data_IF_933166382767
#
_entry.id   IF_933166382767
#
_cell.length_a   1.000
_cell.length_b   1.000
_cell.length_c   1.000
_cell.angle_alpha   90.00
_cell.angle_beta   90.00
_cell.angle_gamma   90.00
#
_symmetry.space_group_name_H-M   'P 1'
#
loop_
_entity.id
_entity.type
_entity.pdbx_description
1 polymer ?
#
# COMPACT_ATOMS: atom_id res chain seq x y z
N UNK A 1 5.31 22.33 -11.42
CA UNK A 1 4.38 22.08 -12.32
C UNK A 1 3.28 22.14 -11.25
N UNK A 2 3.90 21.14 -10.21
CA UNK A 2 2.83 20.64 -8.90
C UNK A 2 3.33 22.23 -8.02
N UNK A 3 4.02 22.75 -7.71
CA UNK A 3 3.89 23.90 -6.72
C UNK A 3 3.06 25.10 -6.78
N UNK A 4 2.87 25.03 -8.53
CA UNK A 4 2.04 26.29 -9.48
C UNK A 4 0.75 26.04 -9.64
N UNK A 5 0.31 24.64 -9.39
CA UNK A 5 -0.92 24.14 -9.40
C UNK A 5 -1.56 24.28 -8.33
N UNK A 6 -0.90 23.33 -7.14
CA UNK A 6 -0.54 23.15 -5.56
C UNK A 6 -0.23 23.98 -4.85
N UNK A 7 -0.04 24.91 -4.49
CA UNK A 7 0.75 25.70 -3.67
C UNK A 7 0.91 25.06 -2.33
N UNK A 8 2.49 24.98 -2.06
CA UNK A 8 2.39 24.30 -0.65
C UNK A 8 2.47 22.63 -0.93
N UNK A 9 2.41 22.26 -1.90
CA UNK A 9 2.63 20.53 -2.49
C UNK A 9 4.23 19.98 -2.33
N UNK A 10 5.08 20.90 -2.17
CA UNK A 10 6.82 20.82 -2.15
C UNK A 10 6.97 20.66 -0.64
N UNK A 11 6.34 21.71 0.10
CA UNK A 11 6.56 21.73 1.77
C UNK A 11 6.14 20.50 2.11
N UNK A 12 4.87 19.96 1.78
CA UNK A 12 4.48 18.70 2.17
C UNK A 12 4.81 17.39 1.97
N UNK A 13 5.37 17.46 0.52
CA UNK A 13 5.70 16.04 -0.37
C UNK A 13 6.83 16.15 -1.11
N UNK A 14 7.85 17.03 -1.00
CA UNK A 14 8.99 17.11 -1.65
C UNK A 14 9.96 16.31 -1.00
N UNK A 15 10.22 16.63 0.80
CA UNK A 15 10.86 15.58 1.21
C UNK A 15 10.87 13.89 0.86
N UNK A 16 9.84 13.48 0.75
CA UNK A 16 9.55 11.83 0.33
C UNK A 16 10.00 11.70 -0.98
N UNK A 17 9.81 12.89 -1.59
CA UNK A 17 10.32 12.20 -3.69
C UNK A 17 11.83 12.63 -3.72
N UNK A 18 12.44 13.58 -2.44
CA UNK A 18 14.04 13.60 -2.64
C UNK A 18 14.59 12.28 -1.97
N UNK A 19 13.99 11.80 -0.69
CA UNK A 19 14.22 10.66 -0.47
C UNK A 19 13.75 9.37 -1.25
N UNK A 20 13.02 9.42 -1.86
CA UNK A 20 12.50 8.64 -2.99
C UNK A 20 13.83 8.25 -3.87
N UNK A 21 13.90 9.43 -4.35
CA UNK A 21 15.15 9.31 -5.39
C UNK A 21 16.58 8.33 -4.78
N UNK A 22 17.30 9.10 -3.69
CA UNK A 22 18.21 8.28 -3.51
C UNK A 22 17.68 6.71 -3.23
N UNK A 23 16.74 5.67 -3.09
CA UNK A 23 16.51 4.46 -3.21
C UNK A 23 16.49 4.10 -4.68
N UNK A 24 17.02 4.36 -5.61
CA UNK A 24 16.84 4.59 -7.21
C UNK A 24 17.90 3.48 -7.34
N UNK A 25 19.16 3.38 -6.54
CA UNK A 25 20.14 1.52 -6.83
C UNK A 25 20.10 0.67 -5.93
N UNK A 26 19.76 -0.44 -7.09
CA UNK A 26 19.45 -1.76 -6.59
C UNK A 26 20.85 -1.95 -5.36
N UNK A 27 21.86 -1.39 -5.90
CA UNK A 27 23.10 -1.54 -5.02
C UNK A 27 23.02 -1.14 -3.32
N UNK A 28 22.25 -0.28 -2.62
CA UNK A 28 21.97 0.18 -1.89
C UNK A 28 21.09 -0.54 -1.16
N UNK A 29 20.14 -1.65 -1.70
CA UNK A 29 19.39 -2.32 -1.12
C UNK A 29 18.35 -2.08 -0.61
N UNK A 30 18.02 -0.87 -0.56
CA UNK A 30 17.39 0.30 -0.22
C UNK A 30 15.47 0.00 -0.74
N UNK A 31 14.45 -0.06 0.07
CA UNK A 31 13.57 -0.33 -0.63
C UNK A 31 12.45 0.75 -0.08
N UNK A 32 11.97 1.35 -0.60
CA UNK A 32 10.87 2.16 0.29
C UNK A 32 10.12 1.88 1.04
N UNK A 33 9.21 1.05 0.98
CA UNK A 33 8.74 0.29 0.96
C UNK A 33 9.04 -0.47 2.16
N UNK A 34 9.95 -0.85 2.74
CA UNK A 34 10.55 -1.46 4.03
C UNK A 34 11.30 -0.38 5.16
N UNK A 35 11.49 1.00 4.61
CA UNK A 35 11.06 2.26 5.50
C UNK A 35 10.00 2.46 6.00
N UNK A 36 8.84 2.02 4.68
CA UNK A 36 7.39 2.62 5.21
C UNK A 36 6.57 2.00 6.13
N UNK A 37 7.03 0.43 6.22
CA UNK A 37 5.83 -0.76 6.52
C UNK A 37 5.78 -0.22 7.81
N UNK A 38 6.52 0.06 8.84
CA UNK A 38 6.11 -0.35 10.03
C UNK A 38 5.16 1.19 10.60
N UNK A 39 4.89 1.93 9.61
CA UNK A 39 3.82 3.33 10.03
C UNK A 39 2.65 3.86 8.85
N UNK A 40 2.76 2.21 7.91
CA UNK A 40 2.20 2.04 6.46
C UNK A 40 0.72 2.05 7.43
N UNK A 41 -0.07 3.03 6.58
CA UNK A 41 -1.58 2.93 7.11
C UNK A 41 -2.37 1.39 6.87
N UNK A 42 -3.25 0.97 7.33
CA UNK A 42 -4.33 -0.06 6.65
C UNK A 42 -4.02 0.08 5.82
N UNK A 43 -4.99 -1.03 4.79
CA UNK A 43 -5.66 -0.92 3.81
C UNK A 43 -7.34 -1.05 4.36
N UNK A 44 -8.07 -0.61 3.34
CA UNK A 44 -9.37 -0.44 3.56
C UNK A 44 -10.21 -1.32 3.31
N UNK A 45 -10.80 -2.33 3.59
CA UNK A 45 -11.74 -3.91 3.90
C UNK A 45 -12.57 -3.26 2.32
N UNK A 46 -12.67 -2.03 2.30
CA UNK A 46 -14.21 -2.13 1.46
C UNK A 46 -13.34 -1.85 -0.41
N UNK A 47 -12.35 -0.70 -0.37
CA UNK A 47 -11.99 -0.02 -1.51
C UNK A 47 -10.71 -0.43 -2.15
N UNK A 48 -9.83 -1.13 -0.92
CA UNK A 48 -8.31 -1.60 -0.90
C UNK A 48 -7.58 -0.71 -1.27
N UNK A 49 -8.31 0.59 -1.25
CA UNK A 49 -6.64 0.98 -0.66
C UNK A 49 -6.19 1.93 0.54
N UNK A 50 -5.22 2.02 0.93
CA UNK A 50 -4.43 2.87 1.83
C UNK A 50 -5.17 3.69 2.97
N UNK A 51 -6.01 3.73 3.87
CA UNK A 51 -6.29 4.76 4.33
C UNK A 51 -5.47 5.75 5.62
N UNK A 52 -4.94 6.69 4.28
CA UNK A 52 -3.65 7.61 4.31
C UNK A 52 -4.34 9.29 5.31
N UNK A 53 -5.88 9.06 5.76
CA UNK A 53 -6.35 10.19 6.79
C UNK A 53 -6.98 9.68 8.05
N UNK A 54 -5.70 9.74 8.95
CA UNK A 54 -5.99 9.27 10.37
C UNK A 54 -7.27 9.32 11.10
N UNK A 55 -7.69 10.71 11.04
CA UNK A 55 -8.74 11.32 11.03
C UNK A 55 -10.32 10.15 11.03
N UNK A 56 -10.17 10.03 9.61
CA UNK A 56 -11.10 8.89 8.71
C UNK A 56 -11.49 7.47 8.94
N UNK A 57 -10.17 7.19 9.51
CA UNK A 57 -9.48 5.73 9.74
C UNK A 57 -10.80 5.68 10.96
N UNK A 58 -11.60 4.31 10.33
CA UNK A 58 -12.76 3.60 11.42
C UNK A 58 -12.33 1.94 10.97
N UNK A 59 -12.83 0.89 12.41
CA UNK A 59 -12.47 -0.09 11.69
C UNK A 59 -13.76 -0.96 12.86
N UNK A 60 -14.00 -2.42 12.13
CA UNK A 60 -14.76 -2.68 12.96
C UNK A 60 -14.63 -4.36 13.32
N UNK A 61 -14.48 -5.10 14.32
CA UNK A 61 -14.21 -6.82 14.15
C UNK A 61 -15.67 -7.70 13.95
N UNK A 62 -15.40 -8.38 12.43
CA UNK A 62 -16.43 -9.19 12.21
C UNK A 62 -16.23 -10.55 12.50
N UNK A 63 -16.71 -11.41 12.86
CA UNK A 63 -15.69 -12.75 13.52
C UNK A 63 -14.52 -12.53 14.53
N UNK A 64 -13.47 -13.10 14.13
CA UNK A 64 -12.18 -12.74 14.78
C UNK A 64 -11.06 -11.83 13.99
N UNK A 65 -12.22 -11.11 12.96
CA UNK A 65 -10.99 -10.37 11.94
C UNK A 65 -10.90 -8.71 11.98
N UNK A 66 -10.25 -8.08 12.16
CA UNK A 66 -10.39 -6.13 12.54
C UNK A 66 -10.45 -6.28 11.08
N UNK A 67 -11.08 -5.32 10.74
CA UNK A 67 -11.36 -4.68 9.54
C UNK A 67 -11.21 -3.01 9.44
N UNK A 68 -10.04 -2.51 8.59
CA UNK A 68 -10.09 -1.24 8.69
C UNK A 68 -10.69 -0.95 7.65
N UNK A 69 -11.35 0.85 7.89
CA UNK A 69 -11.78 1.14 6.36
C UNK A 69 -11.28 2.85 6.38
N UNK A 70 -11.32 3.18 5.61
CA UNK A 70 -10.40 4.79 5.03
C UNK A 70 -11.63 5.78 5.52
N UNK A 71 -13.07 5.28 5.63
CA UNK A 71 -14.14 6.35 5.77
C UNK A 71 -15.37 5.72 6.34
N UNK A 72 -16.39 6.74 6.82
CA UNK A 72 -17.32 5.99 7.42
C UNK A 72 -18.18 5.25 6.55
N UNK A 73 -18.29 6.05 5.31
CA UNK A 73 -18.68 5.69 3.87
C UNK A 73 -18.25 3.90 3.54
N UNK A 74 -17.00 4.04 3.51
CA UNK A 74 -16.41 2.28 2.96
C UNK A 74 -16.94 1.43 4.21
N UNK A 75 -17.07 1.75 5.45
CA UNK A 75 -17.37 0.86 6.31
C UNK A 75 -18.60 0.84 6.46
N UNK A 76 -20.26 1.70 5.77
CA UNK A 76 -21.07 1.49 5.49
C UNK A 76 -21.50 0.56 4.38
N UNK A 77 -20.69 0.87 3.39
CA UNK A 77 -20.94 -0.26 2.37
C UNK A 77 -20.69 -1.48 2.45
N UNK A 78 -19.46 -2.21 3.54
CA UNK A 78 -19.48 -3.67 3.94
C UNK A 78 -20.15 -4.04 4.51
N UNK A 79 -20.67 -2.97 5.49
CA UNK A 79 -22.70 -3.36 6.39
C UNK A 79 -23.50 -3.54 5.83
N UNK A 80 -24.01 -2.92 5.09
CA UNK A 80 -25.25 -3.01 3.80
C UNK A 80 -24.94 -4.48 2.83
N UNK A 81 -23.91 -4.76 2.61
CA UNK A 81 -23.73 -5.40 1.29
C UNK A 81 -22.90 -6.83 2.42
N UNK A 82 -23.65 -7.52 3.48
CA UNK A 82 -22.64 -9.09 3.75
C UNK A 82 -22.58 -10.06 2.87
N UNK A 83 -21.57 -10.70 2.81
CA UNK A 83 -20.82 -11.49 2.18
C UNK A 83 -20.42 -11.36 0.82
N UNK A 84 -20.53 -9.84 0.57
CA UNK A 84 -19.84 -9.48 -0.80
C UNK A 84 -18.66 -9.05 -0.69
N UNK A 85 -18.07 -8.42 0.60
CA UNK A 85 -16.54 -8.58 0.59
C UNK A 85 -16.15 -9.15 1.85
N UNK A 86 -15.32 -10.53 1.51
CA UNK A 86 -14.98 -11.62 1.84
C UNK A 86 -13.35 -12.06 1.59
N UNK A 87 -12.83 -13.08 2.44
CA UNK A 87 -11.75 -13.50 1.86
C UNK A 87 -10.84 -12.75 2.47
N UNK A 88 -9.34 -12.72 1.25
CA UNK A 88 -7.74 -12.17 1.71
C UNK A 88 -8.02 -11.10 0.96
N UNK A 89 -8.59 -9.77 1.11
CA UNK A 89 -8.95 -8.29 0.93
C UNK A 89 -7.78 -7.27 0.11
N UNK A 90 -6.77 -7.85 0.80
CA UNK A 90 -5.65 -7.07 0.83
C UNK A 90 -4.12 -7.63 0.71
N UNK A 91 -3.37 -7.15 0.04
CA UNK A 91 -1.92 -7.44 -0.86
C UNK A 91 -1.13 -8.11 0.52
N UNK A 92 -0.92 -7.39 1.61
CA UNK A 92 -0.07 -8.02 3.34
C UNK A 92 -1.28 -9.00 4.01
N UNK A 93 -2.76 -9.12 3.80
CA UNK A 93 -2.97 -10.14 4.51
C UNK A 93 -2.87 -11.32 3.72
N UNK A 94 -2.98 -11.47 2.25
CA UNK A 94 -2.70 -12.44 0.99
C UNK A 94 -1.37 -13.09 1.36
N UNK A 95 -0.21 -12.15 1.70
CA UNK A 95 0.97 -12.46 1.49
C UNK A 95 1.95 -12.52 2.47
N UNK A 96 1.08 -12.48 3.79
CA UNK A 96 1.60 -12.27 4.91
C UNK A 96 2.47 -13.50 5.56
N UNK A 97 3.77 -12.84 5.90
CA UNK A 97 4.89 -13.74 6.51
C UNK A 97 5.53 -14.27 5.22
N UNK A 98 5.47 -13.72 4.16
CA UNK A 98 6.10 -14.54 2.69
C UNK A 98 7.03 -13.05 1.98
N UNK A 99 8.20 -13.83 1.46
CA UNK A 99 8.96 -12.93 1.45
C UNK A 99 8.98 -12.34 0.02
N UNK A 100 8.71 -10.86 -0.01
CA UNK A 100 8.58 -10.47 -1.28
C UNK A 100 9.27 -10.39 -2.40
N UNK A 101 10.60 -11.49 -2.87
CA UNK A 101 10.90 -11.57 -4.04
C UNK A 101 10.31 -13.11 -4.37
N UNK A 102 10.12 -13.67 -3.78
CA UNK A 102 8.93 -15.42 -3.91
C UNK A 102 8.19 -14.90 -4.19
N UNK A 103 7.44 -13.54 -3.84
CA UNK A 103 5.83 -13.41 -3.94
C UNK A 103 6.14 -12.95 -5.52
N UNK A 104 6.83 -11.95 -5.77
CA UNK A 104 7.21 -11.48 -7.33
C UNK A 104 7.57 -12.75 -8.39
N UNK A 105 8.53 -13.59 -8.03
CA UNK A 105 8.81 -15.17 -8.87
C UNK A 105 7.11 -15.78 -8.66
N UNK A 106 6.49 -15.72 -8.12
CA UNK A 106 5.12 -16.16 -8.29
C UNK A 106 3.90 -16.01 -8.79
N UNK A 107 4.38 -14.43 -8.58
CA UNK A 107 3.12 -13.86 -9.58
C UNK A 107 3.83 -13.44 -11.51
N UNK A 108 4.71 -13.54 -11.40
CA UNK A 108 5.71 -14.22 -12.82
C UNK A 108 6.18 -12.43 -13.13
N UNK A 109 6.11 -11.55 -11.88
CA UNK A 109 7.18 -10.25 -12.42
C UNK A 109 8.18 -9.87 -12.73
N UNK A 110 8.99 -11.32 -13.55
CA UNK A 110 10.34 -11.49 -13.82
C UNK A 110 10.10 -11.00 -15.34
N UNK A 111 11.12 -10.00 -15.89
CA UNK A 111 11.42 -10.11 -17.28
C UNK A 111 11.91 -11.48 -18.11
N UNK A 112 11.96 -11.79 -19.17
CA UNK A 112 12.57 -12.89 -19.83
C UNK A 112 14.19 -13.15 -19.63
N UNK A 113 14.87 -12.47 -18.76
CA UNK A 113 16.20 -13.07 -18.55
C UNK A 113 15.77 -13.61 -17.15
N UNK A 114 15.15 -14.06 -16.59
CA UNK A 114 14.41 -14.72 -15.42
C UNK A 114 15.11 -13.91 -14.12
N UNK A 115 15.35 -12.86 -13.52
CA UNK A 115 16.21 -12.15 -13.33
C UNK A 115 15.77 -10.30 -12.75
N UNK A 116 15.44 -9.83 -13.98
CA UNK A 116 15.16 -8.62 -13.81
C UNK A 116 14.11 -8.26 -13.52
N UNK A 117 13.44 -7.30 -12.58
CA UNK A 117 11.65 -7.17 -12.07
C UNK A 117 11.71 -6.44 -13.49
N UNK A 118 10.26 -6.64 -13.80
CA UNK A 118 9.58 -5.69 -14.68
C UNK A 118 8.97 -4.52 -13.67
N UNK A 119 8.79 -4.57 -12.99
CA UNK A 119 8.67 -2.97 -12.06
C UNK A 119 10.19 -2.66 -11.69
N UNK A 120 10.43 -1.73 -12.24
CA UNK A 120 11.68 -0.04 -11.87
C UNK A 120 11.34 1.26 -10.87
N UNK A 121 12.20 1.48 -10.23
CA UNK A 121 12.26 3.01 -9.57
C UNK A 121 12.34 3.65 -9.93
N UNK A 122 13.08 3.90 -11.57
CA UNK A 122 13.19 4.55 -12.64
C UNK A 122 13.19 4.06 -13.81
#
# INVERSE_FOLDING_TARGET
WFEHNYPGWYDQYGFFWEAFKETADAKERAMLLSGMLPEAPPTCWTCTMPSVFDEDICHRVVDERTRFYCSKECKWIDEVNPGRYEGDRNWFDRYHGQELSEVVRQLGFIRADGKTLIAQPQ
#
